data_IF_144716345521
#
_entry.id   IF_144716345521
#
_cell.length_a   1.000
_cell.length_b   1.000
_cell.length_c   1.000
_cell.angle_alpha   90.00
_cell.angle_beta   90.00
_cell.angle_gamma   90.00
#
_symmetry.space_group_name_H-M   'P 1'
#
loop_
_entity.id
_entity.type
_entity.pdbx_description
1 polymer ?
#
# COMPACT_ATOMS: atom_id res chain seq x y z
N UNK A 1 29.06 -54.66 68.20
CA UNK A 1 28.43 -53.19 67.87
C UNK A 1 28.29 -52.12 69.10
N UNK A 2 29.24 -51.42 68.91
CA UNK A 2 29.34 -50.35 69.88
C UNK A 2 28.42 -48.86 69.56
N UNK A 3 27.79 -48.68 70.93
CA UNK A 3 26.84 -47.41 70.73
C UNK A 3 27.20 -46.62 69.80
N UNK A 4 28.46 -46.18 69.60
CA UNK A 4 29.54 -45.11 68.96
C UNK A 4 29.56 -45.09 67.70
N UNK A 5 29.68 -46.57 67.19
CA UNK A 5 29.51 -46.69 65.73
C UNK A 5 27.81 -46.69 65.22
N UNK A 6 26.98 -46.71 66.16
CA UNK A 6 25.13 -46.72 65.41
C UNK A 6 25.69 -45.07 65.60
N UNK A 7 26.03 -44.01 66.52
CA UNK A 7 25.52 -43.02 66.33
C UNK A 7 26.17 -42.15 65.49
N UNK A 8 27.59 -43.02 65.02
CA UNK A 8 28.53 -41.84 64.11
C UNK A 8 27.67 -42.22 62.51
N UNK A 9 27.37 -43.64 62.25
CA UNK A 9 26.33 -44.08 60.98
C UNK A 9 25.26 -42.80 61.15
N UNK A 10 24.51 -42.86 61.95
CA UNK A 10 23.10 -41.99 62.24
C UNK A 10 23.63 -40.48 61.83
N UNK A 11 24.99 -40.05 62.31
CA UNK A 11 25.18 -38.69 61.59
C UNK A 11 25.92 -39.01 60.46
N UNK A 12 25.80 -39.70 59.74
CA UNK A 12 26.65 -39.89 58.55
C UNK A 12 25.69 -39.50 57.31
N UNK A 13 24.03 -40.76 58.09
CA UNK A 13 23.46 -41.03 57.21
C UNK A 13 22.46 -39.37 57.44
N UNK A 14 22.34 -38.39 57.76
CA UNK A 14 22.05 -37.72 58.15
C UNK A 14 22.59 -36.77 57.56
N UNK A 15 24.14 -36.26 57.47
CA UNK A 15 24.68 -35.42 56.70
C UNK A 15 24.63 -36.04 55.37
N UNK A 16 24.77 -36.61 55.00
CA UNK A 16 24.22 -37.87 53.16
C UNK A 16 23.12 -37.17 52.90
N UNK A 17 22.21 -37.50 53.77
CA UNK A 17 20.70 -37.18 53.00
C UNK A 17 20.39 -35.52 53.48
N UNK A 18 20.99 -34.44 53.92
CA UNK A 18 21.02 -32.84 53.74
C UNK A 18 21.84 -32.79 52.48
N UNK A 19 23.30 -33.29 52.25
CA UNK A 19 23.73 -33.08 51.04
C UNK A 19 22.85 -33.17 49.70
N UNK A 20 22.52 -34.76 49.51
CA UNK A 20 21.99 -35.14 47.84
C UNK A 20 20.89 -33.87 47.66
N UNK A 21 19.85 -32.94 48.64
CA UNK A 21 19.12 -32.44 48.01
C UNK A 21 19.53 -31.07 47.54
N UNK A 22 20.84 -30.74 48.36
CA UNK A 22 21.56 -29.44 47.91
C UNK A 22 22.01 -29.66 46.54
N UNK A 23 22.48 -31.37 46.09
CA UNK A 23 22.70 -31.21 44.71
C UNK A 23 21.70 -31.28 43.84
N UNK A 24 20.56 -31.44 44.34
CA UNK A 24 19.54 -31.76 43.68
C UNK A 24 19.12 -30.24 43.00
N UNK A 25 18.78 -29.50 43.80
CA UNK A 25 18.54 -28.04 43.65
C UNK A 25 19.17 -27.06 42.67
N UNK A 26 20.82 -27.49 43.12
CA UNK A 26 21.53 -26.78 42.22
C UNK A 26 21.77 -27.12 40.46
N UNK A 27 21.15 -28.72 40.12
CA UNK A 27 21.42 -29.08 38.88
C UNK A 27 20.05 -28.46 38.32
N UNK A 28 18.86 -28.76 39.17
CA UNK A 28 17.64 -27.99 38.64
C UNK A 28 17.54 -26.41 38.45
N UNK A 29 18.80 -25.75 39.18
CA UNK A 29 18.73 -24.09 39.12
C UNK A 29 19.36 -24.21 37.88
N UNK A 30 20.73 -24.83 37.65
CA UNK A 30 21.75 -24.46 36.18
C UNK A 30 20.57 -24.75 35.60
N UNK A 31 19.69 -25.81 34.90
CA UNK A 31 18.96 -26.45 34.23
C UNK A 31 17.81 -25.77 34.04
N UNK A 32 17.08 -24.94 34.74
CA UNK A 32 16.30 -23.48 34.31
C UNK A 32 16.92 -22.28 34.18
N UNK A 33 18.47 -21.83 34.52
CA UNK A 33 19.30 -21.05 33.56
C UNK A 33 19.19 -21.59 32.59
N UNK A 34 19.93 -22.42 32.51
CA UNK A 34 19.91 -22.97 30.85
C UNK A 34 19.08 -23.21 29.98
N UNK A 35 17.32 -22.99 30.03
CA UNK A 35 16.27 -23.16 29.39
C UNK A 35 15.97 -21.63 29.13
N UNK A 36 16.20 -20.71 30.23
CA UNK A 36 15.88 -19.33 30.43
C UNK A 36 17.50 -18.60 29.42
N UNK A 37 18.39 -18.81 29.22
CA UNK A 37 19.49 -18.40 28.14
C UNK A 37 18.71 -19.29 26.55
N UNK A 38 18.22 -20.44 26.57
CA UNK A 38 18.12 -20.71 25.03
C UNK A 38 16.76 -20.06 24.74
N UNK A 39 15.56 -20.14 25.56
CA UNK A 39 14.49 -19.23 25.59
C UNK A 39 14.69 -17.58 24.85
N UNK A 40 15.65 -17.03 25.87
CA UNK A 40 16.54 -15.87 25.30
C UNK A 40 17.07 -15.64 23.82
N UNK A 41 18.11 -16.37 23.82
CA UNK A 41 18.35 -16.47 22.18
C UNK A 41 17.47 -16.78 21.48
N UNK A 42 16.73 -17.81 21.22
CA UNK A 42 15.58 -18.10 20.85
C UNK A 42 14.72 -16.48 19.92
N UNK A 43 14.43 -15.91 21.37
CA UNK A 43 13.87 -14.58 21.13
C UNK A 43 14.47 -14.42 20.68
N UNK A 44 15.67 -13.70 20.70
CA UNK A 44 16.57 -12.75 20.22
C UNK A 44 16.66 -12.80 18.43
N UNK A 45 17.07 -14.33 17.86
CA UNK A 45 17.07 -14.69 16.80
C UNK A 45 15.56 -14.27 15.49
N UNK A 46 14.15 -14.44 16.84
CA UNK A 46 13.47 -14.24 16.16
C UNK A 46 12.78 -12.75 16.00
N UNK A 47 13.71 -12.33 17.14
CA UNK A 47 13.59 -10.16 16.98
C UNK A 47 14.07 -9.95 15.64
N UNK A 48 15.63 -10.61 15.36
CA UNK A 48 16.34 -10.28 14.62
C UNK A 48 15.71 -10.44 13.34
N UNK A 49 15.03 -11.50 12.89
CA UNK A 49 14.31 -11.95 11.75
C UNK A 49 13.41 -11.33 11.65
N UNK A 50 12.32 -10.84 12.57
CA UNK A 50 11.21 -9.93 12.33
C UNK A 50 11.58 -8.69 11.95
N UNK A 51 12.94 -7.73 12.42
CA UNK A 51 13.32 -6.59 12.17
C UNK A 51 13.75 -6.82 10.65
N UNK A 52 14.59 -7.77 10.34
CA UNK A 52 14.87 -7.48 9.36
C UNK A 52 13.87 -7.57 7.71
N UNK A 53 13.02 -8.53 8.13
CA UNK A 53 11.56 -8.70 7.29
C UNK A 53 10.72 -7.29 7.30
N UNK A 54 10.86 -6.90 8.38
CA UNK A 54 10.39 -4.98 8.60
C UNK A 54 11.13 -4.07 7.92
N UNK A 55 12.59 -4.16 7.79
CA UNK A 55 13.17 -3.26 7.17
C UNK A 55 13.30 -3.25 5.61
N UNK A 56 12.90 -4.77 5.14
CA UNK A 56 12.52 -5.46 3.81
C UNK A 56 11.64 -4.09 3.19
N UNK A 57 10.52 -4.66 4.16
CA UNK A 57 8.82 -4.40 4.05
C UNK A 57 8.99 -2.64 3.78
N UNK A 58 9.68 -1.66 4.67
CA UNK A 58 10.22 -0.31 4.62
C UNK A 58 10.95 0.17 3.60
N UNK A 59 11.71 -0.37 3.13
CA UNK A 59 12.98 -0.46 1.55
C UNK A 59 11.89 -0.81 1.00
N UNK A 60 10.76 -1.65 0.39
CA UNK A 60 9.71 -1.94 -0.24
C UNK A 60 8.70 -0.50 -0.45
N UNK A 61 8.05 -0.50 0.29
CA UNK A 61 7.74 0.76 0.98
C UNK A 61 7.76 2.48 0.43
N UNK A 62 9.26 2.60 0.53
CA UNK A 62 9.38 3.96 0.28
C UNK A 62 10.13 3.58 -1.48
N UNK A 63 10.74 2.77 -1.82
CA UNK A 63 10.63 2.55 -3.37
C UNK A 63 9.36 2.38 -4.28
N UNK A 64 8.46 1.81 -3.39
CA UNK A 64 7.01 2.24 -3.99
C UNK A 64 6.41 3.97 -3.92
N UNK A 65 6.83 4.46 -2.99
CA UNK A 65 6.70 5.92 -2.40
C UNK A 65 7.50 6.77 -3.80
N UNK A 66 8.39 6.51 -3.66
CA UNK A 66 9.52 6.99 -4.87
C UNK A 66 9.03 7.36 -6.22
N UNK A 67 8.94 5.91 -6.65
CA UNK A 67 8.07 5.93 -7.97
C UNK A 67 6.68 6.55 -8.17
N UNK A 68 5.40 6.40 -7.52
CA UNK A 68 4.87 7.53 -6.83
C UNK A 68 4.75 8.33 -7.32
N UNK A 69 5.56 9.18 -6.17
CA UNK A 69 6.26 11.12 -5.96
C UNK A 69 6.41 11.17 -7.79
N UNK A 70 7.19 10.22 -8.64
CA UNK A 70 7.53 10.35 -9.79
C UNK A 70 6.44 10.49 -10.76
N UNK A 71 5.91 10.05 -10.94
CA UNK A 71 4.32 9.48 -11.48
C UNK A 71 3.83 10.91 -11.62
N UNK A 72 3.05 11.11 -10.08
CA UNK A 72 2.52 12.45 -10.19
C UNK A 72 2.82 13.51 -10.10
N UNK A 73 4.66 13.71 -9.91
CA UNK A 73 5.32 14.94 -10.79
C UNK A 73 4.95 15.28 -12.57
N UNK A 74 4.91 13.99 -12.78
CA UNK A 74 4.98 14.23 -14.35
C UNK A 74 3.06 14.02 -14.83
N UNK A 75 2.50 13.57 -14.21
CA UNK A 75 0.94 13.83 -14.25
C UNK A 75 1.22 15.06 -13.98
N UNK A 76 1.34 15.94 -12.82
CA UNK A 76 1.37 17.58 -12.60
C UNK A 76 2.02 18.40 -13.73
N UNK A 77 2.73 17.71 -14.20
CA UNK A 77 3.14 18.66 -15.63
C UNK A 77 2.65 18.66 -16.84
N UNK A 78 1.97 17.78 -16.68
CA UNK A 78 1.20 17.02 -18.39
C UNK A 78 -0.14 17.81 -17.88
N UNK A 79 -0.54 17.98 -16.79
CA UNK A 79 -1.61 18.81 -16.06
C UNK A 79 -1.28 20.30 -16.59
N UNK A 80 -0.43 20.69 -16.04
CA UNK A 80 -0.26 22.13 -16.28
C UNK A 80 -0.43 22.27 -18.01
N UNK A 81 1.06 21.90 -18.99
CA UNK A 81 0.70 21.66 -20.38
C UNK A 81 -0.22 21.73 -21.07
N UNK A 82 -1.18 20.80 -20.59
CA UNK A 82 -2.76 20.74 -21.29
C UNK A 82 -3.45 21.93 -20.64
N UNK A 83 -3.54 22.85 -19.64
CA UNK A 83 -4.19 23.66 -19.06
C UNK A 83 -3.26 25.14 -20.34
N UNK A 84 -2.60 25.05 -20.19
CA UNK A 84 -1.71 26.54 -21.34
C UNK A 84 -2.21 25.75 -22.37
N UNK A 85 -2.32 24.81 -22.92
CA UNK A 85 -2.46 24.46 -24.35
C UNK A 85 -4.18 25.04 -24.28
N UNK A 86 -5.00 24.73 -23.36
CA UNK A 86 -6.50 25.34 -23.48
C UNK A 86 -6.78 26.68 -23.25
N UNK A 87 -6.12 27.11 -22.66
CA UNK A 87 -5.72 28.87 -22.30
C UNK A 87 -5.53 29.39 -23.55
N UNK A 88 -4.55 28.76 -24.53
CA UNK A 88 -3.98 29.19 -25.73
C UNK A 88 -5.09 29.05 -27.26
N UNK A 89 -5.77 28.03 -26.84
CA UNK A 89 -6.54 27.49 -27.76
C UNK A 89 -8.12 28.22 -27.78
N UNK A 90 -8.63 28.80 -26.44
CA UNK A 90 -9.72 29.54 -26.25
C UNK A 90 -9.33 30.84 -26.42
N UNK A 91 -8.02 31.34 -26.16
CA UNK A 91 -7.52 32.81 -26.93
C UNK A 91 -7.84 32.74 -28.95
N UNK A 92 -7.35 31.97 -29.35
CA UNK A 92 -7.42 31.10 -30.56
C UNK A 92 -8.53 31.32 -31.07
N UNK A 93 -9.88 30.68 -30.41
CA UNK A 93 -10.82 30.89 -30.94
C UNK A 93 -11.68 31.92 -30.36
N UNK A 94 -11.21 32.45 -30.21
CA UNK A 94 -12.01 33.88 -29.44
C UNK A 94 -11.22 34.95 -30.91
N UNK A 95 -10.47 34.98 -31.35
CA UNK A 95 -10.18 35.29 -32.52
C UNK A 95 -10.45 34.90 -34.07
N UNK A 96 -10.64 33.58 -33.89
CA UNK A 96 -11.25 33.29 -34.80
C UNK A 96 -12.91 33.84 -35.02
N UNK A 97 -13.33 33.93 -34.26
CA UNK A 97 -14.75 34.56 -33.91
C UNK A 97 -14.73 35.83 -34.11
N UNK A 98 -14.20 36.76 -33.37
CA UNK A 98 -13.55 37.68 -33.94
C UNK A 98 -13.95 38.32 -35.66
N UNK A 99 -13.01 37.63 -36.11
CA UNK A 99 -12.51 37.31 -37.43
C UNK A 99 -13.95 37.24 -38.42
N UNK A 100 -14.63 36.05 -38.10
CA UNK A 100 -15.35 35.37 -38.77
C UNK A 100 -16.47 36.40 -38.54
N UNK A 101 -16.88 37.34 -37.55
CA UNK A 101 -18.01 37.99 -37.37
C UNK A 101 -18.14 39.75 -37.91
N UNK A 102 -16.50 40.21 -38.22
CA UNK A 102 -15.86 40.42 -38.92
C UNK A 102 -15.82 40.64 -40.96
N UNK A 103 -15.83 39.26 -40.94
CA UNK A 103 -16.19 39.00 -42.85
C UNK A 103 -17.72 38.83 -42.69
N UNK A 104 -18.42 38.25 -42.17
CA UNK A 104 -19.79 38.53 -41.78
C UNK A 104 -20.53 39.01 -42.61
N UNK A 105 -20.24 40.70 -42.81
CA UNK A 105 -20.63 41.91 -43.26
C UNK A 105 -20.57 41.99 -44.59
N UNK A 106 -19.19 41.09 -45.51
CA UNK A 106 -18.66 41.55 -46.32
C UNK A 106 -19.76 40.47 -47.46
N UNK A 107 -20.06 39.88 -46.82
CA UNK A 107 -21.22 38.80 -47.55
C UNK A 107 -22.65 39.07 -47.14
N UNK A 108 -23.26 39.85 -46.29
CA UNK A 108 -23.97 40.23 -45.36
C UNK A 108 -25.08 41.23 -46.34
N UNK A 109 -25.02 40.95 -47.37
CA UNK A 109 -26.18 41.74 -48.23
C UNK A 109 -27.03 40.23 -48.84
N UNK A 110 -27.15 39.45 -48.93
CA UNK A 110 -27.77 37.99 -49.63
C UNK A 110 -28.19 36.97 -48.37
N UNK A 111 -27.92 37.04 -47.30
CA UNK A 111 -28.66 35.62 -46.25
C UNK A 111 -29.29 36.33 -45.01
N UNK A 112 -30.37 37.17 -45.08
CA UNK A 112 -31.67 37.59 -44.52
C UNK A 112 -32.66 36.83 -45.23
N UNK A 113 -32.58 35.25 -45.59
CA UNK A 113 -33.85 34.64 -45.62
C UNK A 113 -33.18 33.14 -45.77
N UNK A 114 -32.98 32.75 -43.96
CA UNK A 114 -33.19 31.71 -43.35
C UNK A 114 -34.41 31.62 -42.67
N UNK A 115 -35.18 30.76 -42.75
CA UNK A 115 -36.23 30.51 -41.67
C UNK A 115 -36.06 30.18 -40.61
N UNK A 116 -36.91 29.68 -39.34
CA UNK A 116 -36.56 29.34 -37.97
C UNK A 116 -36.31 27.85 -38.16
N UNK A 117 -35.10 27.32 -37.82
CA UNK A 117 -34.87 26.32 -37.48
C UNK A 117 -35.48 25.70 -35.86
N UNK A 118 -36.85 24.75 -36.64
CA UNK A 118 -36.85 23.59 -36.04
C UNK A 118 -36.46 22.46 -35.48
N UNK A 119 -36.36 22.70 -34.19
CA UNK A 119 -35.90 21.47 -33.39
C UNK A 119 -34.83 20.37 -34.07
N UNK A 120 -33.41 20.50 -33.45
CA UNK A 120 -32.99 19.09 -32.45
C UNK A 120 -33.82 18.24 -32.84
N UNK A 121 -33.31 17.44 -34.36
CA UNK A 121 -33.09 16.10 -34.45
C UNK A 121 -31.99 15.19 -34.56
N UNK A 122 -31.95 14.33 -33.46
CA UNK A 122 -31.23 13.40 -33.28
C UNK A 122 -29.70 13.12 -34.25
N UNK A 123 -28.60 13.37 -33.16
CA UNK A 123 -27.81 12.85 -33.84
C UNK A 123 -27.69 11.51 -34.13
N UNK A 124 -27.24 11.10 -34.85
CA UNK A 124 -26.97 9.65 -35.16
C UNK A 124 -26.51 9.08 -34.41
N UNK A 125 -26.76 8.26 -32.91
CA UNK A 125 -26.54 7.15 -32.11
C UNK A 125 -25.46 6.82 -32.74
N UNK A 126 -24.58 6.45 -32.09
CA UNK A 126 -23.20 5.86 -32.12
C UNK A 126 -23.18 4.33 -32.04
N UNK A 127 -22.20 3.62 -33.19
CA UNK A 127 -22.29 2.26 -34.00
C UNK A 127 -22.30 1.71 -32.07
N UNK A 128 -21.46 1.92 -31.10
CA UNK A 128 -20.89 1.17 -29.91
C UNK A 128 -22.33 1.33 -28.84
N UNK A 129 -22.81 2.12 -29.01
CA UNK A 129 -25.13 2.01 -28.26
C UNK A 129 -25.35 1.09 -28.75
N UNK A 130 -24.98 0.66 -30.27
CA UNK A 130 -26.42 -0.29 -30.49
C UNK A 130 -25.66 -1.59 -30.32
N UNK A 131 -24.50 -2.22 -30.32
CA UNK A 131 -23.70 -3.19 -29.69
C UNK A 131 -24.07 -3.32 -28.41
N UNK A 132 -24.04 -2.21 -27.45
CA UNK A 132 -24.53 -3.01 -25.98
C UNK A 132 -25.81 -3.09 -26.08
N UNK A 133 -26.80 -2.33 -26.44
CA UNK A 133 -28.24 -2.59 -26.57
C UNK A 133 -28.89 -4.06 -27.06
N UNK A 134 -27.49 -4.53 -28.45
CA UNK A 134 -27.50 -5.74 -28.38
C UNK A 134 -27.22 -7.17 -27.24
N UNK A 135 -26.24 -6.66 -26.66
CA UNK A 135 -25.40 -7.76 -25.87
C UNK A 135 -26.87 -7.58 -24.54
N UNK A 136 -27.28 -6.68 -24.32
CA UNK A 136 -28.05 -6.58 -23.09
C UNK A 136 -29.50 -7.25 -23.08
N UNK A 137 -29.80 -7.46 -24.63
CA UNK A 137 -30.69 -8.00 -24.75
C UNK A 137 -30.76 -9.60 -24.96
N UNK A 138 -29.24 -10.20 -25.12
CA UNK A 138 -29.29 -11.76 -25.59
C UNK A 138 -28.89 -12.48 -24.21
N UNK A 139 -28.68 -11.23 -22.88
CA UNK A 139 -28.15 -11.36 -21.98
C UNK A 139 -29.60 -11.89 -20.67
N UNK A 140 -31.04 -11.55 -21.31
CA UNK A 140 -31.86 -11.66 -20.49
C UNK A 140 -33.06 -13.16 -21.33
#
# INVERSE_FOLDING_TARGET
MSALEWTLQGVLLLLLLAALPFALRLERGLAALRQDRAALADGASGFETATREAQAALAGLRSALETQARQTATAESLREDLRFMLDRGEALADRLELLVRQGRPALGGAAAAAAPVAEEAAAPRSQAERDLLRALRMAR
#
